data_IF_586272482191
#
_entry.id   IF_586272482191
#
_cell.length_a   1.000
_cell.length_b   1.000
_cell.length_c   1.000
_cell.angle_alpha   90.00
_cell.angle_beta   90.00
_cell.angle_gamma   90.00
#
_symmetry.space_group_name_H-M   'P 1'
#
loop_
_entity.id
_entity.type
_entity.pdbx_description
1 polymer ?
#
# COMPACT_ATOMS: atom_id res chain seq x y z
N UNK A 1 3.01 -8.92 -6.53
CA UNK A 1 1.77 -9.82 -6.50
C UNK A 1 2.30 -10.73 -5.15
N UNK A 2 1.42 -10.78 -3.97
CA UNK A 2 2.05 -11.18 -2.97
C UNK A 2 1.18 -12.77 -3.08
N UNK A 3 1.75 -13.75 -2.24
CA UNK A 3 1.12 -14.86 -2.35
C UNK A 3 1.77 -15.80 -0.98
N UNK A 4 1.05 -16.29 -0.29
CA UNK A 4 1.63 -16.82 0.97
C UNK A 4 0.91 -17.84 1.66
N UNK A 5 1.15 -18.78 2.33
CA UNK A 5 0.21 -19.58 2.94
C UNK A 5 1.16 -20.37 4.39
N UNK A 6 0.46 -20.48 5.45
CA UNK A 6 0.80 -21.31 6.57
C UNK A 6 0.16 -22.61 7.28
N UNK A 7 0.90 -23.18 6.91
CA UNK A 7 0.93 -24.76 6.52
C UNK A 7 1.04 -25.55 7.96
N UNK A 8 -0.05 -26.04 8.35
CA UNK A 8 0.75 -26.68 9.68
C UNK A 8 1.16 -28.26 9.53
N UNK A 9 2.06 -28.72 10.25
CA UNK A 9 2.03 -30.24 10.28
C UNK A 9 2.05 -30.88 11.52
N UNK A 10 1.58 -30.65 12.27
CA UNK A 10 1.62 -31.39 13.48
C UNK A 10 0.27 -32.33 13.51
N UNK A 11 -0.50 -32.63 14.74
CA UNK A 11 -1.19 -33.42 15.25
C UNK A 11 -2.30 -32.96 14.03
N UNK A 12 -2.89 -32.48 13.91
CA UNK A 12 -4.00 -31.37 13.34
C UNK A 12 -3.68 -30.87 11.79
N UNK A 13 -2.83 -32.12 10.88
CA UNK A 13 -2.30 -31.14 9.78
C UNK A 13 -3.42 -30.70 8.89
N UNK A 14 -2.46 -29.45 8.38
CA UNK A 14 -3.93 -28.31 7.22
C UNK A 14 -3.26 -27.22 7.12
N UNK A 15 -3.60 -26.59 6.03
CA UNK A 15 -4.01 -25.09 5.69
C UNK A 15 -4.66 -24.55 6.85
N UNK A 16 -3.38 -23.35 7.28
CA UNK A 16 -4.20 -22.29 8.57
C UNK A 16 -4.24 -21.17 7.84
N UNK A 17 -3.54 -20.40 7.58
CA UNK A 17 -4.10 -19.22 6.76
C UNK A 17 -3.32 -19.55 5.20
N UNK A 18 -4.36 -18.46 4.18
CA UNK A 18 -3.75 -18.63 2.80
C UNK A 18 -4.12 -16.93 2.35
N UNK A 19 -2.80 -16.04 1.95
CA UNK A 19 -2.79 -14.68 1.22
C UNK A 19 -2.74 -14.50 -0.02
N UNK A 20 -3.43 -13.96 -0.95
CA UNK A 20 -3.09 -13.78 -2.48
C UNK A 20 -3.17 -12.19 -2.60
N UNK A 21 -2.34 -11.29 -2.81
CA UNK A 21 -2.23 -9.76 -3.51
C UNK A 21 -2.11 -9.55 -4.73
N UNK A 22 -2.63 -8.82 -4.98
CA UNK A 22 -2.20 -8.04 -6.34
C UNK A 22 -1.94 -6.43 -6.05
N UNK A 23 -0.76 -5.86 -6.70
CA UNK A 23 -1.09 -4.50 -6.41
C UNK A 23 -0.86 -3.86 -7.52
N UNK A 24 -0.85 -2.11 -7.87
CA UNK A 24 -0.23 -1.49 -9.06
C UNK A 24 0.54 -0.27 -8.19
N UNK A 25 1.00 -0.05 -8.75
CA UNK A 25 1.59 0.93 -8.46
C UNK A 25 2.30 1.80 -9.85
N UNK A 26 2.12 3.15 -9.13
CA UNK A 26 2.00 4.55 -10.41
C UNK A 26 2.75 5.59 -10.06
N UNK A 27 3.53 6.59 -10.81
CA UNK A 27 4.18 7.76 -9.92
C UNK A 27 3.74 8.18 -8.91
N UNK A 28 2.45 9.03 -9.04
CA UNK A 28 1.77 9.51 -8.17
C UNK A 28 1.09 8.49 -7.33
N UNK A 29 0.36 7.27 -7.44
CA UNK A 29 -0.49 6.25 -6.56
C UNK A 29 -0.39 5.38 -6.47
N UNK A 30 -0.70 4.63 -5.97
CA UNK A 30 -0.97 3.07 -5.94
C UNK A 30 -2.24 2.11 -5.02
N UNK A 31 -2.28 1.16 -5.68
CA UNK A 31 -3.68 0.09 -5.81
C UNK A 31 -3.45 -1.31 -5.23
N UNK A 32 -3.77 -1.77 -4.19
CA UNK A 32 -3.22 -2.95 -3.65
C UNK A 32 -4.90 -3.85 -3.45
N UNK A 33 -4.77 -4.62 -4.07
CA UNK A 33 -5.77 -5.65 -3.25
C UNK A 33 -5.33 -6.72 -2.77
N UNK A 34 -5.90 -7.05 -1.65
CA UNK A 34 -5.26 -8.32 -0.76
C UNK A 34 -6.47 -9.33 -0.36
N UNK A 35 -6.72 -10.71 -1.01
CA UNK A 35 -7.65 -11.65 -0.03
C UNK A 35 -7.02 -12.77 1.19
N UNK A 36 -7.23 -12.33 2.00
CA UNK A 36 -6.82 -13.38 3.33
C UNK A 36 -7.84 -14.47 3.81
N UNK A 37 -7.36 -15.36 3.83
CA UNK A 37 -8.23 -16.74 4.58
C UNK A 37 -7.22 -16.90 5.68
N UNK A 38 -8.13 -17.03 6.41
CA UNK A 38 -7.59 -17.98 7.77
C UNK A 38 -8.85 -19.44 7.92
N UNK A 39 -8.51 -20.46 8.10
CA UNK A 39 -8.67 -21.57 8.16
C UNK A 39 -8.70 -22.34 9.90
N UNK A 40 -8.57 -21.61 11.06
CA UNK A 40 -8.47 -22.34 12.29
C UNK A 40 -9.13 -23.31 12.16
N UNK A 41 -9.25 -24.57 12.45
CA UNK A 41 -9.92 -25.56 12.34
C UNK A 41 -11.27 -25.39 13.01
N UNK A 42 -12.46 -26.11 13.23
CA UNK A 42 -13.57 -25.99 13.51
C UNK A 42 -13.89 -26.43 15.25
N UNK A 43 -13.27 -26.56 15.82
CA UNK A 43 -12.76 -27.13 17.47
C UNK A 43 -13.09 -24.93 17.66
N UNK A 44 -12.00 -24.29 17.46
CA UNK A 44 -12.13 -22.96 17.39
C UNK A 44 -13.42 -21.88 17.17
N UNK A 45 -13.87 -22.31 15.67
CA UNK A 45 -14.81 -22.16 15.10
C UNK A 45 -14.75 -21.30 14.22
N UNK A 46 -13.23 -20.51 13.70
CA UNK A 46 -12.65 -19.00 12.94
C UNK A 46 -12.57 -19.18 12.07
N UNK A 47 -13.11 -19.60 11.02
CA UNK A 47 -13.27 -19.51 9.21
C UNK A 47 -13.62 -18.02 8.85
N UNK A 48 -12.53 -17.51 8.42
CA UNK A 48 -12.49 -16.25 8.44
C UNK A 48 -11.96 -15.74 6.63
N UNK A 49 -12.86 -14.54 5.77
CA UNK A 49 -12.12 -14.69 4.40
C UNK A 49 -12.33 -12.85 4.83
N UNK A 50 -10.91 -12.35 5.07
CA UNK A 50 -10.92 -10.70 4.89
C UNK A 50 -10.25 -10.28 2.91
N UNK A 51 -10.74 -9.32 2.84
CA UNK A 51 -10.98 -8.56 1.55
C UNK A 51 -10.28 -7.31 2.40
N UNK A 52 -8.95 -6.90 1.92
CA UNK A 52 -8.56 -5.51 2.30
C UNK A 52 -8.47 -4.87 0.64
N UNK A 53 -8.87 -3.82 0.31
CA UNK A 53 -8.23 -2.67 -0.60
C UNK A 53 -7.65 -1.45 -0.01
N UNK A 54 -6.55 -1.48 -0.45
CA UNK A 54 -5.54 -0.31 -0.13
C UNK A 54 -5.25 0.90 -0.84
N UNK A 55 -5.61 2.21 -0.90
CA UNK A 55 -5.13 3.08 -1.63
C UNK A 55 -3.71 4.00 -1.35
N UNK A 56 -2.75 4.34 -2.06
CA UNK A 56 -1.98 5.14 -1.49
C UNK A 56 -1.81 5.96 -2.57
N UNK A 57 -1.19 7.61 -1.40
CA UNK A 57 -1.29 8.54 -2.94
C UNK A 57 0.39 9.11 -2.49
N UNK A 58 1.09 9.56 -3.70
CA UNK A 58 2.46 9.56 -3.75
C UNK A 58 2.71 10.97 -3.22
N UNK A 59 3.65 11.68 -2.94
CA UNK A 59 4.09 13.48 -2.93
C UNK A 59 2.51 14.22 -2.31
N UNK A 60 2.09 13.86 -1.42
CA UNK A 60 1.04 14.23 -0.38
C UNK A 60 1.94 15.22 0.53
N UNK A 61 2.29 16.64 -0.61
CA UNK A 61 2.77 17.28 1.07
C UNK A 61 4.27 17.87 0.65
N UNK A 62 4.67 17.51 -0.48
CA UNK A 62 6.10 17.89 -1.10
C UNK A 62 5.24 19.31 -2.25
N UNK A 63 5.46 20.07 -1.55
CA UNK A 63 5.23 21.59 -1.98
C UNK A 63 6.36 21.84 -2.99
N UNK A 64 6.51 22.22 -4.23
CA UNK A 64 7.51 22.25 -5.20
C UNK A 64 7.36 23.97 -4.61
N UNK A 65 8.42 24.04 -3.74
CA UNK A 65 8.20 26.18 -3.60
C UNK A 65 8.69 26.43 -5.11
N UNK A 66 7.97 27.18 -5.48
CA UNK A 66 8.59 27.80 -6.50
C UNK A 66 8.99 29.02 -6.04
N UNK A 67 10.45 29.01 -5.90
CA UNK A 67 11.10 30.33 -5.57
C UNK A 67 11.14 31.36 -6.79
N UNK A 68 10.05 31.93 -6.69
CA UNK A 68 9.99 33.16 -7.45
C UNK A 68 11.45 33.82 -8.13
N UNK A 69 12.04 33.52 -8.49
CA UNK A 69 13.26 34.80 -8.86
C UNK A 69 12.58 35.75 -9.62
N UNK A 70 12.12 36.72 -8.99
CA UNK A 70 11.94 38.18 -9.79
C UNK A 70 13.09 38.76 -9.36
N UNK A 71 13.40 38.60 -10.75
CA UNK A 71 14.80 39.81 -11.13
C UNK A 71 13.60 40.91 -11.26
N UNK A 72 14.04 41.62 -10.28
CA UNK A 72 13.95 43.13 -10.65
C UNK A 72 14.73 43.88 -11.59
N UNK A 73 15.03 43.38 -12.76
CA UNK A 73 15.48 44.47 -13.95
C UNK A 73 15.45 45.74 -13.68
N UNK A 74 15.43 46.12 -13.76
CA UNK A 74 14.95 47.98 -13.79
C UNK A 74 15.18 48.84 -12.14
N UNK A 75 16.50 49.07 -12.14
CA UNK A 75 17.21 50.29 -11.28
C UNK A 75 17.70 50.77 -12.32
N UNK A 76 16.99 52.07 -12.92
CA UNK A 76 17.61 53.14 -13.00
C UNK A 76 17.92 54.07 -12.16
N UNK A 77 19.67 54.07 -12.24
CA UNK A 77 20.18 55.45 -11.40
C UNK A 77 20.82 56.67 -12.61
N UNK A 78 20.70 57.94 -11.83
CA UNK A 78 20.49 59.20 -13.15
C UNK A 78 21.88 59.76 -12.44
N UNK A 79 22.43 60.44 -13.36
CA UNK A 79 24.14 61.16 -13.14
C UNK A 79 24.88 60.08 -13.65
#
# INVERSE_FOLDING_TARGET
>A
MIASGLYDFGEDEGLRESQLGVGYDDDCFGITLVADRDLQTGSSGANSTTIFARFRLKNLGEFETTAYSGSSGGSGTEQ
#
